data_IF_073653841173
#
_entry.id   IF_073653841173
#
_cell.length_a   1.000
_cell.length_b   1.000
_cell.length_c   1.000
_cell.angle_alpha   90.00
_cell.angle_beta   90.00
_cell.angle_gamma   90.00
#
_symmetry.space_group_name_H-M   'P 1'
#
loop_
_entity.id
_entity.type
_entity.pdbx_description
1 polymer ?
#
# COMPACT_ATOMS: atom_id res chain seq x y z
N UNK A 1 14.56 -7.97 0.87
CA UNK A 1 12.88 -8.16 1.40
C UNK A 1 12.26 -9.72 2.05
N UNK A 2 12.90 -10.69 1.25
CA UNK A 2 12.62 -12.05 2.02
C UNK A 2 13.11 -12.19 3.41
N UNK A 3 14.46 -11.68 3.32
CA UNK A 3 15.55 -12.07 4.59
C UNK A 3 14.61 -10.90 6.08
N UNK A 4 14.41 -9.79 5.56
CA UNK A 4 13.68 -9.07 6.67
C UNK A 4 12.37 -9.55 6.99
N UNK A 5 11.54 -9.94 6.06
CA UNK A 5 9.87 -10.58 6.34
C UNK A 5 10.69 -11.90 7.71
N UNK A 6 11.28 -12.34 7.92
CA UNK A 6 11.79 -13.36 8.41
C UNK A 6 12.25 -13.10 9.37
N UNK A 7 13.20 -12.10 9.57
CA UNK A 7 13.57 -10.99 10.62
C UNK A 7 12.66 -10.45 11.25
N UNK A 8 11.39 -9.90 10.82
CA UNK A 8 10.72 -9.00 11.47
C UNK A 8 9.68 -10.34 12.13
N UNK A 9 8.81 -11.83 11.61
CA UNK A 9 8.36 -12.63 11.88
C UNK A 9 8.59 -13.08 13.20
N UNK A 10 10.60 -13.68 12.96
CA UNK A 10 11.14 -13.78 14.38
C UNK A 10 10.93 -12.98 15.56
N UNK A 11 11.28 -11.88 15.41
CA UNK A 11 11.07 -11.10 16.44
C UNK A 11 9.58 -10.71 16.38
N UNK A 12 8.41 -11.07 15.85
CA UNK A 12 7.09 -11.01 16.59
C UNK A 12 6.91 -12.07 17.55
N UNK A 13 7.65 -13.32 17.22
CA UNK A 13 7.49 -14.57 17.79
C UNK A 13 7.61 -14.06 19.47
N UNK A 14 8.43 -13.29 19.48
CA UNK A 14 9.46 -12.69 20.89
C UNK A 14 8.50 -11.28 21.56
N UNK A 15 7.66 -11.23 20.46
CA UNK A 15 6.90 -9.62 21.12
C UNK A 15 5.92 -10.29 22.29
N UNK A 16 5.29 -8.62 23.09
CA UNK A 16 4.04 -8.90 23.79
C UNK A 16 3.01 -9.22 22.80
N UNK A 17 2.31 -9.63 23.68
CA UNK A 17 0.74 -10.08 22.69
C UNK A 17 0.04 -8.98 22.14
N UNK A 18 0.15 -7.92 22.74
CA UNK A 18 -0.62 -6.69 22.61
C UNK A 18 0.25 -5.75 21.30
N UNK A 19 1.03 -6.26 20.78
CA UNK A 19 2.30 -6.00 19.89
C UNK A 19 2.40 -6.64 18.27
N UNK A 20 1.97 -8.06 18.95
CA UNK A 20 2.30 -8.82 17.63
C UNK A 20 1.36 -8.77 16.18
N UNK A 21 0.26 -7.91 16.42
CA UNK A 21 -0.29 -7.62 14.84
C UNK A 21 0.45 -6.64 14.44
N UNK A 22 1.29 -5.67 14.78
CA UNK A 22 2.00 -4.85 13.85
C UNK A 22 3.30 -5.84 13.44
N UNK A 23 3.89 -6.20 14.30
CA UNK A 23 5.13 -7.68 13.69
C UNK A 23 4.59 -8.61 12.32
N UNK A 24 3.23 -9.12 12.63
CA UNK A 24 2.41 -9.64 11.63
C UNK A 24 2.10 -8.71 10.51
N UNK A 25 1.70 -7.91 10.42
CA UNK A 25 1.36 -6.67 9.61
C UNK A 25 2.58 -6.32 8.58
N UNK A 26 3.87 -6.05 9.32
CA UNK A 26 5.05 -5.49 8.90
C UNK A 26 5.97 -7.09 8.40
N UNK A 27 5.58 -8.10 8.74
CA UNK A 27 5.90 -9.13 7.88
C UNK A 27 5.28 -9.28 6.85
N UNK A 28 3.91 -9.44 6.80
CA UNK A 28 2.97 -9.83 5.90
C UNK A 28 3.47 -8.91 4.50
N UNK A 29 3.84 -7.31 4.65
CA UNK A 29 3.75 -6.50 3.65
C UNK A 29 5.48 -7.04 2.75
N UNK A 30 6.56 -7.26 4.01
CA UNK A 30 7.92 -7.90 3.42
C UNK A 30 7.59 -8.84 2.65
N UNK A 31 6.68 -9.70 3.27
CA UNK A 31 6.33 -11.17 2.19
C UNK A 31 5.92 -11.10 0.47
N UNK A 32 4.73 -10.28 0.57
CA UNK A 32 3.99 -9.81 -0.27
C UNK A 32 4.55 -9.23 -1.57
N UNK A 33 5.55 -7.98 -0.85
CA UNK A 33 6.67 -7.48 -1.93
C UNK A 33 7.69 -8.08 -2.65
N UNK A 34 8.17 -9.19 -1.41
CA UNK A 34 9.02 -10.58 -1.98
C UNK A 34 8.69 -11.27 -3.11
N UNK A 35 7.44 -11.70 -2.90
CA UNK A 35 6.63 -12.38 -4.04
C UNK A 35 6.53 -11.54 -4.84
N UNK A 36 6.13 -10.48 -5.38
CA UNK A 36 5.86 -9.64 -6.20
C UNK A 36 7.19 -9.21 -6.75
N UNK A 37 8.12 -8.58 -6.32
CA UNK A 37 9.65 -8.63 -6.99
C UNK A 37 10.26 -9.98 -7.85
N UNK A 38 10.31 -11.35 -6.61
CA UNK A 38 10.66 -12.18 -7.19
C UNK A 38 10.04 -12.51 -8.89
N UNK A 39 8.52 -12.55 -8.57
CA UNK A 39 7.77 -13.01 -9.47
C UNK A 39 8.38 -12.08 -10.92
N UNK A 40 8.76 -10.57 -10.62
CA UNK A 40 9.17 -9.69 -11.74
C UNK A 40 10.14 -9.88 -12.18
N UNK A 41 11.20 -10.70 -11.61
CA UNK A 41 12.79 -10.69 -11.79
C UNK A 41 12.67 -11.93 -12.69
N UNK A 42 11.52 -12.85 -12.46
CA UNK A 42 11.34 -13.88 -13.51
C UNK A 42 10.60 -14.04 -14.49
N UNK A 43 10.36 -12.31 -15.03
CA UNK A 43 9.89 -12.16 -16.53
C UNK A 43 8.38 -11.90 -16.26
N UNK A 44 7.54 -12.20 -14.93
CA UNK A 44 6.19 -12.49 -15.02
C UNK A 44 5.96 -10.99 -14.17
N UNK A 45 4.48 -11.03 -14.46
CA UNK A 45 3.72 -9.78 -13.77
C UNK A 45 4.21 -8.84 -14.95
N UNK A 46 4.13 -8.53 -16.43
CA UNK A 46 4.90 -7.67 -16.91
C UNK A 46 4.35 -7.49 -18.22
N UNK A 47 3.68 -6.01 -18.79
CA UNK A 47 2.71 -6.25 -20.16
C UNK A 47 3.55 -5.05 -21.05
N UNK A 48 3.78 -5.20 -22.08
CA UNK A 48 4.12 -4.02 -23.34
C UNK A 48 2.72 -3.34 -23.70
N UNK A 49 2.93 -2.22 -23.34
CA UNK A 49 1.93 -0.92 -23.89
C UNK A 49 2.64 0.06 -24.55
N UNK A 50 1.91 0.22 -25.78
CA UNK A 50 2.79 1.06 -26.66
C UNK A 50 4.40 1.27 -26.87
N UNK A 51 5.20 0.01 -27.13
CA UNK A 51 6.01 -0.38 -26.92
C UNK A 51 7.45 0.02 -25.70
N UNK A 52 6.68 0.19 -24.50
CA UNK A 52 7.02 -0.01 -22.93
C UNK A 52 6.57 -1.10 -22.63
N UNK A 53 7.80 -1.13 -21.49
CA UNK A 53 7.45 -2.60 -20.69
C UNK A 53 6.81 -1.59 -19.37
N UNK A 54 5.86 -2.24 -19.10
CA UNK A 54 5.21 -2.20 -17.70
C UNK A 54 5.06 -3.22 -16.45
N UNK A 55 5.16 -2.64 -16.04
CA UNK A 55 5.21 -4.05 -14.30
C UNK A 55 4.04 -3.93 -13.75
N UNK A 56 3.21 -4.49 -13.94
CA UNK A 56 1.53 -4.66 -13.39
C UNK A 56 1.77 -4.85 -12.12
N UNK A 57 2.74 -6.15 -12.14
CA UNK A 57 3.00 -6.70 -10.54
C UNK A 57 3.31 -6.24 -9.26
N UNK A 58 3.74 -4.35 -9.84
CA UNK A 58 4.13 -3.78 -8.90
C UNK A 58 3.18 -3.00 -8.31
N UNK A 59 1.87 -2.63 -9.05
CA UNK A 59 0.63 -2.39 -8.46
C UNK A 59 -0.15 -2.89 -7.92
N UNK A 60 -0.06 -4.66 -7.89
CA UNK A 60 -0.96 -5.50 -7.10
C UNK A 60 0.02 -5.32 -5.88
N UNK A 61 1.37 -5.31 -5.64
CA UNK A 61 2.07 -5.40 -4.36
C UNK A 61 1.70 -4.23 -3.56
N UNK A 62 1.90 -2.88 -4.21
CA UNK A 62 1.24 -1.40 -3.62
C UNK A 62 -0.12 -1.30 -3.19
N UNK A 63 -1.45 -1.96 -4.40
CA UNK A 63 -2.42 -1.85 -3.73
C UNK A 63 -2.77 -2.96 -2.26
N UNK A 64 -1.77 -3.95 -2.03
CA UNK A 64 -2.25 -4.81 -0.68
C UNK A 64 -1.42 -4.03 0.35
N UNK A 65 -0.17 -3.96 0.11
CA UNK A 65 1.24 -3.30 0.86
C UNK A 65 0.66 -1.95 1.64
N UNK A 66 0.52 -0.90 0.80
CA UNK A 66 -0.03 0.64 0.97
C UNK A 66 -0.70 0.62 1.68
N UNK A 67 -1.65 -0.20 1.70
CA UNK A 67 -3.18 0.34 2.55
C UNK A 67 -2.44 -0.53 4.15
N UNK A 68 -1.77 -1.47 4.09
CA UNK A 68 -1.53 -1.78 5.32
C UNK A 68 -0.52 -1.06 6.15
N UNK A 69 0.54 -0.44 5.95
CA UNK A 69 1.08 0.09 5.97
C UNK A 69 0.65 1.47 6.10
N UNK A 70 -0.08 2.24 5.45
CA UNK A 70 -1.01 3.58 5.96
C UNK A 70 -2.00 3.32 7.39
N UNK A 71 -2.97 2.02 7.25
CA UNK A 71 -3.40 1.63 8.38
C UNK A 71 -2.69 1.10 9.61
N UNK A 72 -1.53 0.68 9.40
CA UNK A 72 -0.52 0.47 10.37
C UNK A 72 0.36 1.67 11.07
N UNK A 73 0.42 2.67 10.69
CA UNK A 73 0.84 4.08 10.70
C UNK A 73 -0.37 5.06 11.52
N UNK A 74 -1.67 4.65 10.70
CA UNK A 74 -2.43 5.74 11.56
C UNK A 74 -3.08 5.20 13.17
N UNK A 75 -3.06 3.74 12.58
CA UNK A 75 -3.36 3.35 14.13
C UNK A 75 -2.22 3.31 15.01
N UNK A 76 -1.12 3.66 14.84
CA UNK A 76 -0.38 4.22 16.28
C UNK A 76 -0.43 5.39 16.16
N UNK A 77 -0.31 6.23 15.05
CA UNK A 77 -0.41 7.74 15.43
C UNK A 77 -1.34 8.57 16.15
N UNK A 78 -2.75 7.52 15.69
CA UNK A 78 -4.21 8.33 16.42
C UNK A 78 -4.63 7.49 17.23
N UNK A 79 -3.84 6.75 17.96
CA UNK A 79 -3.15 5.94 19.69
C UNK A 79 -4.47 6.78 20.62
N UNK A 80 -6.14 6.02 20.94
CA UNK A 80 -7.00 6.73 21.62
C UNK A 80 -6.13 7.48 22.77
N UNK A 81 -6.52 9.32 22.86
CA UNK A 81 -5.93 9.83 23.79
C UNK A 81 -7.21 9.54 25.36
N UNK A 82 -8.24 9.14 24.83
CA UNK A 82 -9.92 9.25 25.43
C UNK A 82 -10.73 8.14 24.72
N UNK A 83 -11.64 7.77 25.48
CA UNK A 83 -12.38 6.76 25.26
C UNK A 83 -14.06 7.68 24.75
N UNK A 84 -14.03 8.55 24.34
CA UNK A 84 -15.40 9.19 23.68
C UNK A 84 -15.33 8.38 21.95
N UNK A 85 -16.95 7.94 22.06
CA UNK A 85 -16.99 7.13 20.84
C UNK A 85 -17.30 8.31 19.55
N UNK A 86 -17.29 9.36 19.31
CA UNK A 86 -16.87 10.34 18.36
C UNK A 86 -15.62 10.24 17.92
N UNK A 87 -14.62 10.47 19.24
CA UNK A 87 -13.12 10.24 18.52
C UNK A 87 -12.87 8.54 18.00
N UNK A 88 -13.78 7.94 18.48
CA UNK A 88 -13.46 6.53 17.29
C UNK A 88 -14.04 6.43 16.62
N UNK A 89 -15.35 7.25 15.94
CA UNK A 89 -15.94 7.24 14.63
C UNK A 89 -15.10 7.54 14.07
N UNK A 90 -14.49 9.24 14.28
CA UNK A 90 -13.86 10.45 13.61
C UNK A 90 -12.41 9.71 12.83
N UNK A 91 -11.73 8.99 13.94
CA UNK A 91 -10.46 8.36 13.98
C UNK A 91 -10.42 7.17 12.48
N UNK A 92 -11.56 6.20 12.92
CA UNK A 92 -11.88 5.41 11.74
C UNK A 92 -12.39 5.52 10.41
N UNK A 93 -13.19 6.97 9.94
CA UNK A 93 -13.25 7.88 9.09
C UNK A 93 -12.01 8.24 8.15
N UNK A 94 -11.29 8.61 9.26
CA UNK A 94 -10.00 9.33 8.76
C UNK A 94 -8.76 7.90 8.03
N UNK A 95 -8.70 6.50 9.31
CA UNK A 95 -8.39 5.72 8.35
C UNK A 95 -8.67 5.55 7.01
N UNK A 96 -10.08 4.85 7.10
CA UNK A 96 -10.97 4.45 5.84
C UNK A 96 -11.09 5.40 4.58
N UNK A 97 -11.02 6.51 4.72
CA UNK A 97 -10.62 7.86 3.56
C UNK A 97 -8.89 7.75 3.15
N UNK A 98 -8.42 7.71 4.15
CA UNK A 98 -6.65 7.55 3.76
C UNK A 98 -6.31 6.01 2.64
N UNK A 99 -7.00 5.15 3.28
CA UNK A 99 -6.64 4.11 2.80
C UNK A 99 -7.51 3.96 1.25
N UNK A 100 -8.88 4.24 1.46
CA UNK A 100 -9.58 4.33 0.24
C UNK A 100 -9.00 5.20 -1.17
N UNK A 101 -8.15 6.92 -0.47
CA UNK A 101 -7.94 7.46 -1.23
C UNK A 101 -6.15 6.72 -2.04
N UNK A 102 -5.43 6.31 -0.76
CA UNK A 102 -4.64 5.22 -1.79
C UNK A 102 -4.84 4.38 -3.24
N UNK A 103 -5.80 3.63 -2.23
CA UNK A 103 -6.49 2.10 -3.13
C UNK A 103 -6.44 3.04 -4.12
N UNK A 104 -7.14 4.28 -4.67
CA UNK A 104 -7.74 5.22 -6.16
C UNK A 104 -6.42 5.01 -6.45
N UNK A 105 -5.46 6.17 -5.60
CA UNK A 105 -4.19 6.55 -6.35
C UNK A 105 -3.56 5.39 -7.10
N UNK A 106 -3.33 4.20 -6.47
CA UNK A 106 -2.66 3.49 -7.10
C UNK A 106 -3.42 2.56 -8.29
N UNK A 107 -4.53 2.27 -8.16
CA UNK A 107 -5.50 1.84 -9.55
C UNK A 107 -5.52 3.46 -10.42
N UNK A 108 -5.58 4.67 -10.06
CA UNK A 108 -5.23 5.71 -11.42
C UNK A 108 -3.98 5.69 -12.12
N UNK A 109 -2.64 5.13 -11.02
CA UNK A 109 -1.70 4.92 -11.62
C UNK A 109 -1.36 3.75 -12.63
N UNK A 110 -2.14 2.87 -12.23
CA UNK A 110 -2.12 1.45 -13.06
C UNK A 110 -2.90 1.92 -14.32
N UNK A 111 -4.15 2.55 -14.61
CA UNK A 111 -4.69 2.92 -15.58
C UNK A 111 -3.37 3.58 -16.46
N UNK A 112 -3.10 4.69 -15.94
CA UNK A 112 -2.54 5.41 -16.66
C UNK A 112 -0.81 4.67 -17.31
N UNK A 113 -0.59 3.54 -16.55
CA UNK A 113 0.58 2.70 -17.09
C UNK A 113 -0.22 2.07 -18.46
N UNK A 114 -1.30 1.55 -18.37
CA UNK A 114 -1.89 0.80 -19.54
C UNK A 114 -2.51 1.12 -20.45
N UNK A 115 -2.44 2.64 -20.39
CA UNK A 115 -2.99 3.70 -21.57
C UNK A 115 -1.94 3.62 -22.55
N UNK A 116 -2.54 3.41 -23.83
CA UNK A 116 -1.72 3.68 -25.18
C UNK A 116 -1.65 5.25 -25.22
N UNK A 117 -2.78 6.14 -25.56
CA UNK A 117 -2.78 7.13 -25.37
C UNK A 117 -2.16 8.39 -24.63
N UNK A 118 -1.21 8.68 -25.07
CA UNK A 118 -0.20 9.87 -23.86
C UNK A 118 -1.18 11.23 -23.23
N UNK A 119 -2.02 11.51 -23.68
CA UNK A 119 -3.28 12.45 -23.49
C UNK A 119 -4.09 11.85 -22.13
N UNK A 120 -4.66 10.60 -22.23
CA UNK A 120 -5.32 10.11 -21.46
C UNK A 120 -4.42 9.56 -20.09
N UNK A 121 -2.97 9.33 -20.77
CA UNK A 121 -1.95 9.02 -19.36
C UNK A 121 -1.57 9.80 -18.72
N UNK A 122 -1.30 11.11 -19.19
CA UNK A 122 -0.72 12.18 -17.95
C UNK A 122 -2.41 13.09 -17.79
N UNK A 123 -3.68 12.73 -18.15
CA UNK A 123 -4.71 12.64 -16.70
C UNK A 123 -4.74 11.77 -16.43
N UNK A 124 -4.56 10.76 -16.20
CA UNK A 124 -4.66 9.66 -15.28
C UNK A 124 -3.49 9.59 -14.13
N UNK A 125 -2.09 10.36 -14.12
CA UNK A 125 -1.24 10.46 -13.98
C UNK A 125 -1.53 11.83 -13.21
N UNK A 126 -2.56 13.02 -13.20
CA UNK A 126 -2.46 13.64 -12.45
C UNK A 126 -3.63 13.58 -11.67
N UNK A 127 -4.45 12.91 -11.86
CA UNK A 127 -5.58 12.25 -11.06
C UNK A 127 -4.91 11.76 -9.97
N UNK A 128 -3.99 10.73 -9.98
CA UNK A 128 -3.10 9.77 -8.95
C UNK A 128 -2.44 10.81 -8.09
N UNK A 129 -1.85 11.67 -8.71
CA UNK A 129 -0.86 13.05 -7.73
C UNK A 129 -2.12 13.79 -6.67
N UNK A 130 -3.12 14.22 -7.49
CA UNK A 130 -4.08 14.39 -6.37
C UNK A 130 -4.32 13.59 -5.73
N UNK A 131 -4.64 12.55 -5.79
CA UNK A 131 -5.10 11.33 -4.84
C UNK A 131 -4.08 11.31 -4.17
N UNK A 132 -2.92 11.25 -4.12
CA UNK A 132 -1.45 11.53 -3.25
C UNK A 132 -1.30 12.36 -2.39
N UNK A 133 -1.93 13.44 -3.04
CA UNK A 133 -1.83 15.23 -1.92
C UNK A 133 -2.91 14.82 -1.06
N UNK A 134 -4.14 14.00 -0.62
CA UNK A 134 -5.12 13.99 0.11
C UNK A 134 -4.78 12.63 0.92
N UNK A 135 -3.92 11.85 0.48
CA UNK A 135 -3.76 11.19 1.59
C UNK A 135 -2.06 11.79 2.54
N UNK A 136 -1.58 12.77 1.97
CA UNK A 136 -0.80 13.85 2.69
C UNK A 136 -1.27 14.65 3.54
N UNK A 137 -2.57 14.87 3.40
CA UNK A 137 -3.11 16.37 3.94
C UNK A 137 -3.77 15.48 5.25
#
# INVERSE_FOLDING_TARGET
>A
MGVGAVAIAGLGLRAPRGQKHHFVMSAAVCAIAFVAYYAMANGLGIVHVAGRQEFYARYIDWFLTTPLLIGGLLMIGLAPRTSSGEEARDRSALIFGAVGADMFMILAGLAAGLTRSSSVKYGFYAISCIAFLVVLA
#
